data_IF_261508928719
#
_entry.id   IF_261508928719
#
_cell.length_a   1.000
_cell.length_b   1.000
_cell.length_c   1.000
_cell.angle_alpha   90.00
_cell.angle_beta   90.00
_cell.angle_gamma   90.00
#
_symmetry.space_group_name_H-M   'P 1'
#
loop_
_entity.id
_entity.type
_entity.pdbx_description
1 polymer ?
#
# COMPACT_ATOMS: atom_id res chain seq x y z
N UNK A 1 42.55 -30.96 -0.88
CA UNK A 1 40.96 -30.70 -0.71
C UNK A 1 40.30 -29.85 0.56
N UNK A 2 40.06 -28.97 -0.11
CA UNK A 2 39.08 -28.07 0.62
C UNK A 2 38.52 -26.90 0.26
N UNK A 3 37.94 -26.43 -0.88
CA UNK A 3 37.00 -25.43 -1.44
C UNK A 3 36.75 -24.31 0.01
N UNK A 4 37.10 -23.34 -0.62
CA UNK A 4 37.00 -21.77 -0.50
C UNK A 4 35.59 -21.34 -0.37
N UNK A 5 35.21 -21.15 0.57
CA UNK A 5 33.60 -20.55 0.82
C UNK A 5 33.91 -18.77 0.64
N UNK A 6 33.58 -18.78 -0.96
CA UNK A 6 33.78 -17.35 -1.84
C UNK A 6 32.32 -17.06 -1.93
N UNK A 7 31.43 -16.57 -0.60
CA UNK A 7 30.15 -15.99 -0.69
C UNK A 7 30.52 -15.04 -1.62
N UNK A 8 29.67 -14.53 -3.37
CA UNK A 8 29.79 -13.56 -3.90
C UNK A 8 29.04 -13.02 -3.27
N UNK A 9 29.70 -11.64 -2.85
CA UNK A 9 28.47 -10.30 -2.51
C UNK A 9 28.52 -9.88 -4.03
N UNK A 10 27.53 -10.43 -4.81
CA UNK A 10 26.91 -9.65 -5.57
C UNK A 10 26.75 -8.01 -5.26
N UNK A 11 27.23 -7.23 -5.73
CA UNK A 11 27.25 -5.60 -5.59
C UNK A 11 25.61 -5.61 -5.96
N UNK A 12 24.54 -5.76 -5.30
CA UNK A 12 23.46 -5.59 -5.66
C UNK A 12 22.65 -4.47 -6.61
N UNK A 13 22.96 -4.32 -7.73
CA UNK A 13 22.50 -3.20 -8.72
C UNK A 13 21.70 -2.58 -8.69
N UNK A 14 21.60 -1.44 -8.53
CA UNK A 14 20.15 -0.68 -7.74
C UNK A 14 18.94 -0.94 -8.69
N UNK A 15 17.81 -1.66 -8.65
CA UNK A 15 17.12 -2.34 -9.34
C UNK A 15 15.92 -0.73 -9.90
N UNK A 16 16.24 -0.79 -11.48
CA UNK A 16 15.11 0.84 -12.16
C UNK A 16 13.97 0.20 -11.55
N UNK A 17 13.65 1.53 -11.28
CA UNK A 17 11.85 1.87 -10.90
C UNK A 17 11.43 1.07 -12.36
N UNK A 18 10.07 0.20 -11.98
CA UNK A 18 9.49 -0.11 -12.69
C UNK A 18 7.93 1.26 -13.30
N UNK A 19 7.79 1.27 -14.58
CA UNK A 19 6.51 1.80 -14.71
C UNK A 19 5.34 1.19 -14.08
N UNK A 20 4.62 1.71 -14.29
CA UNK A 20 2.43 1.52 -13.63
C UNK A 20 2.07 0.47 -14.60
N UNK A 21 2.50 0.19 -15.65
CA UNK A 21 2.36 -0.61 -16.83
C UNK A 21 2.76 -1.77 -16.49
N UNK A 22 4.17 -1.99 -16.39
CA UNK A 22 4.97 -3.37 -15.81
C UNK A 22 4.77 -3.59 -14.36
N UNK A 23 4.36 -2.89 -13.55
CA UNK A 23 3.70 -3.06 -12.41
C UNK A 23 2.59 -3.95 -11.96
N UNK A 24 1.29 -3.27 -12.89
CA UNK A 24 0.06 -3.81 -13.48
C UNK A 24 0.07 -5.08 -13.94
N UNK A 25 0.79 -5.39 -15.08
CA UNK A 25 0.87 -6.67 -15.81
C UNK A 25 1.33 -7.59 -14.92
N UNK A 26 3.02 -7.10 -13.81
CA UNK A 26 2.89 -8.24 -13.22
C UNK A 26 1.80 -8.98 -12.07
N UNK A 27 1.55 -7.47 -11.32
CA UNK A 27 0.15 -7.67 -10.25
C UNK A 27 -1.04 -8.79 -10.78
N UNK A 28 -1.49 -8.49 -11.95
CA UNK A 28 -2.12 -9.23 -13.04
C UNK A 28 -1.81 -10.60 -12.71
N UNK A 29 -0.93 -10.81 -13.68
CA UNK A 29 -0.67 -12.18 -13.46
C UNK A 29 -0.06 -12.65 -11.82
N UNK A 30 0.18 -12.35 -11.11
CA UNK A 30 0.58 -13.05 -9.99
C UNK A 30 -1.00 -13.00 -9.32
N UNK A 31 -1.90 -12.29 -9.33
CA UNK A 31 -3.29 -12.62 -9.36
C UNK A 31 -3.64 -13.91 -9.75
N UNK A 32 -3.67 -13.73 -10.99
CA UNK A 32 -4.80 -14.67 -12.18
C UNK A 32 -4.04 -16.28 -11.60
N UNK A 33 -2.60 -16.48 -11.38
CA UNK A 33 -2.01 -17.58 -10.70
C UNK A 33 -2.28 -18.10 -9.71
N UNK A 34 -2.43 -17.16 -8.59
CA UNK A 34 -3.17 -17.57 -7.33
C UNK A 34 -4.74 -17.83 -7.46
N UNK A 35 -5.28 -17.03 -8.02
CA UNK A 35 -6.51 -17.39 -8.39
C UNK A 35 -6.98 -18.86 -9.02
N UNK A 36 -6.87 -19.31 -10.31
CA UNK A 36 -6.57 -20.12 -10.87
C UNK A 36 -6.40 -21.61 -10.46
N UNK A 37 -6.68 -22.62 -10.38
CA UNK A 37 -6.77 -24.26 -10.11
C UNK A 37 -5.73 -24.46 -11.25
N UNK A 38 -4.58 -25.02 -10.87
CA UNK A 38 -3.21 -25.89 -11.88
C UNK A 38 -3.62 -27.24 -12.18
N UNK A 39 -3.62 -28.09 -13.06
CA UNK A 39 -3.19 -29.16 -13.05
C UNK A 39 -1.75 -29.64 -13.03
N UNK A 40 -1.83 -30.23 -11.38
CA UNK A 40 0.23 -30.53 -11.41
C UNK A 40 0.07 -32.13 -11.45
N UNK A 41 0.79 -33.16 -12.01
CA UNK A 41 0.69 -34.55 -12.20
C UNK A 41 -0.66 -35.07 -11.75
N UNK A 42 -1.69 -34.81 -13.06
CA UNK A 42 -3.07 -34.81 -12.85
C UNK A 42 -3.89 -34.72 -11.47
N UNK A 43 -3.20 -34.22 -10.63
CA UNK A 43 -4.19 -33.06 -9.26
C UNK A 43 -4.39 -31.58 -9.49
N UNK A 44 -5.68 -31.51 -9.27
CA UNK A 44 -6.33 -30.18 -9.16
C UNK A 44 -5.33 -29.34 -8.22
N UNK A 45 -4.08 -28.39 -8.17
CA UNK A 45 -3.57 -27.34 -6.87
C UNK A 45 -4.10 -26.28 -7.09
N UNK A 46 -3.69 -25.72 -5.92
CA UNK A 46 -4.03 -24.33 -6.10
C UNK A 46 -2.71 -23.75 -5.30
N UNK A 47 -1.54 -22.69 -6.16
CA UNK A 47 -0.80 -22.13 -5.51
C UNK A 47 -1.04 -21.48 -4.23
N UNK A 48 0.11 -21.02 -3.71
CA UNK A 48 0.07 -19.69 -2.82
C UNK A 48 0.67 -18.51 -3.46
N UNK A 49 0.15 -17.45 -3.04
CA UNK A 49 0.84 -16.41 -2.95
C UNK A 49 2.60 -16.34 -3.20
N UNK A 50 3.10 -17.30 -2.35
CA UNK A 50 4.58 -17.14 -2.37
C UNK A 50 5.04 -17.74 -3.78
N UNK A 51 4.32 -18.92 -4.17
CA UNK A 51 4.20 -19.93 -4.86
C UNK A 51 3.88 -18.78 -6.29
N UNK A 52 2.95 -18.58 -6.24
CA UNK A 52 2.45 -17.83 -7.49
C UNK A 52 3.78 -16.26 -7.76
N UNK A 53 3.98 -15.87 -6.89
CA UNK A 53 5.41 -14.26 -6.75
C UNK A 53 7.04 -15.21 -7.19
N UNK A 54 6.93 -16.78 -6.92
CA UNK A 54 7.88 -17.30 -7.46
C UNK A 54 8.05 -17.56 -8.85
N UNK A 55 6.47 -18.44 -9.84
CA UNK A 55 5.91 -17.87 -10.65
C UNK A 55 6.62 -16.89 -11.54
N UNK A 56 6.39 -15.66 -11.34
CA UNK A 56 6.16 -14.06 -12.02
C UNK A 56 7.78 -14.02 -11.80
N UNK A 57 8.82 -14.45 -11.40
CA UNK A 57 10.10 -14.32 -11.15
C UNK A 57 10.26 -12.82 -10.20
N UNK A 58 9.20 -12.33 -9.56
CA UNK A 58 9.43 -11.32 -8.89
C UNK A 58 8.95 -11.71 -6.95
N UNK A 59 10.02 -10.86 -5.94
CA UNK A 59 9.45 -11.08 -4.64
C UNK A 59 7.83 -10.35 -4.53
N UNK A 60 7.51 -11.58 -3.50
CA UNK A 60 5.81 -11.55 -3.26
C UNK A 60 5.82 -10.20 -2.41
N UNK A 61 7.38 -9.53 -2.00
CA UNK A 61 6.76 -7.90 -1.16
C UNK A 61 7.12 -6.99 -2.20
N UNK A 62 7.73 -7.11 -3.00
CA UNK A 62 7.61 -6.14 -3.87
C UNK A 62 6.13 -6.00 -5.24
N UNK A 63 5.94 -7.33 -5.18
CA UNK A 63 4.39 -7.36 -5.57
C UNK A 63 3.41 -6.62 -5.21
N UNK A 64 3.56 -7.33 -3.47
CA UNK A 64 2.43 -6.97 -2.59
C UNK A 64 2.46 -5.29 -2.18
N UNK A 65 3.64 -4.48 -2.35
CA UNK A 65 3.64 -3.80 -2.63
C UNK A 65 3.03 -2.71 -3.57
N UNK A 66 3.56 -3.25 -5.17
CA UNK A 66 2.84 -2.51 -6.52
C UNK A 66 1.29 -2.83 -6.20
N UNK A 67 0.55 -4.00 -5.58
CA UNK A 67 -0.73 -4.28 -5.13
C UNK A 67 -1.52 -3.18 -4.67
N UNK A 68 -0.78 -3.56 -3.49
CA UNK A 68 -1.42 -2.06 -2.50
C UNK A 68 -1.31 -0.74 -3.07
N UNK A 69 -0.49 -0.13 -4.36
CA UNK A 69 -0.09 1.30 -4.54
C UNK A 69 -1.20 1.14 -5.13
N UNK A 70 -1.00 0.15 -6.25
CA UNK A 70 -2.37 0.11 -7.57
C UNK A 70 -3.94 0.79 -7.40
N UNK A 71 -3.68 -0.27 -5.76
CA UNK A 71 -5.67 -0.71 -5.50
C UNK A 71 -5.82 1.13 -4.34
N UNK A 72 -4.92 1.02 -3.98
CA UNK A 72 -5.01 2.95 -2.66
C UNK A 72 -5.09 4.22 -4.22
N UNK A 73 -4.21 3.77 -5.10
CA UNK A 73 -4.32 4.58 -6.43
C UNK A 73 -5.77 4.54 -7.17
N UNK A 74 -6.40 3.43 -7.37
CA UNK A 74 -7.91 3.59 -8.21
C UNK A 74 -8.65 4.06 -7.28
N UNK A 75 -8.66 4.53 -5.94
CA UNK A 75 -9.85 5.01 -5.24
C UNK A 75 -9.28 6.97 -5.57
N UNK A 76 -8.21 7.20 -5.74
CA UNK A 76 -7.89 8.48 -6.02
C UNK A 76 -7.62 9.03 -7.12
N UNK A 77 -7.38 8.31 -8.05
CA UNK A 77 -7.16 8.63 -9.65
C UNK A 77 -7.48 7.57 -10.46
N UNK A 78 -7.52 8.24 -12.04
CA UNK A 78 -7.78 6.59 -13.28
C UNK A 78 -6.31 6.49 -13.41
N UNK A 79 -6.19 5.12 -13.01
CA UNK A 79 -4.77 4.79 -13.13
C UNK A 79 -4.22 4.35 -14.51
N UNK A 80 -5.29 4.45 -15.78
CA UNK A 80 -4.57 4.22 -17.32
C UNK A 80 -3.97 5.44 -17.88
N UNK A 81 -4.18 6.97 -17.36
CA UNK A 81 -3.53 7.82 -17.49
C UNK A 81 -2.33 7.85 -16.82
N UNK A 82 -1.51 7.07 -15.97
CA UNK A 82 -0.60 6.80 -15.32
C UNK A 82 0.39 5.72 -16.12
N UNK A 83 -0.38 4.65 -16.51
CA UNK A 83 0.58 3.99 -16.66
C UNK A 83 1.92 3.88 -17.76
N UNK A 84 2.35 4.40 -18.41
CA UNK A 84 3.25 5.18 -18.75
C UNK A 84 4.44 6.25 -17.69
N UNK A 85 3.87 6.70 -16.79
CA UNK A 85 4.58 6.71 -15.61
C UNK A 85 5.36 5.50 -14.93
N UNK A 86 6.31 6.08 -13.81
CA UNK A 86 7.25 5.01 -12.65
C UNK A 86 6.19 5.18 -11.56
N UNK A 87 6.40 3.67 -11.25
CA UNK A 87 5.72 3.45 -10.06
C UNK A 87 5.81 4.90 -8.54
N UNK A 88 7.04 5.71 -8.91
CA UNK A 88 7.21 6.54 -7.91
C UNK A 88 6.43 7.42 -7.78
N UNK A 89 5.72 8.09 -9.04
CA UNK A 89 4.52 9.18 -9.38
C UNK A 89 3.10 8.11 -8.38
N UNK A 90 3.07 7.09 -8.70
CA UNK A 90 1.75 6.71 -7.78
C UNK A 90 1.65 6.58 -6.87
N UNK A 91 3.18 6.35 -5.51
CA UNK A 91 3.38 6.14 -4.54
C UNK A 91 3.51 7.87 -3.90
N UNK A 92 3.45 8.66 -4.58
CA UNK A 92 3.81 9.96 -4.48
C UNK A 92 2.23 10.68 -4.13
N UNK A 93 1.54 10.47 -4.91
CA UNK A 93 0.03 11.73 -5.28
C UNK A 93 -0.85 10.44 -4.24
N UNK A 94 -0.40 8.86 -3.94
CA UNK A 94 -0.73 8.37 -2.26
C UNK A 94 -0.27 9.28 -1.52
N UNK A 95 0.76 9.39 -1.33
CA UNK A 95 1.43 10.07 0.27
C UNK A 95 0.70 11.22 0.22
N UNK A 96 0.69 12.46 -0.77
CA UNK A 96 0.07 13.87 -1.23
C UNK A 96 -1.59 13.42 -0.61
N UNK A 97 -2.29 12.71 -1.33
CA UNK A 97 -4.12 12.71 -0.77
C UNK A 97 -3.31 12.36 0.71
N UNK A 98 -2.95 11.42 1.20
CA UNK A 98 -2.51 11.12 2.31
C UNK A 98 -2.73 12.33 3.63
N UNK A 99 -1.67 13.24 3.00
CA UNK A 99 -1.21 14.56 3.74
C UNK A 99 -2.39 15.17 3.71
N UNK A 100 -3.01 15.45 2.47
CA UNK A 100 -4.25 16.10 2.67
C UNK A 100 -5.58 15.82 3.83
N UNK A 101 -5.59 14.81 3.58
CA UNK A 101 -7.10 14.15 4.57
C UNK A 101 -6.53 14.62 5.83
N UNK A 102 -5.12 14.00 6.43
CA UNK A 102 -4.53 14.28 7.55
C UNK A 102 -5.03 15.06 8.13
N UNK A 103 -4.16 16.30 7.07
CA UNK A 103 -4.96 18.05 7.44
C UNK A 103 -6.11 18.16 7.35
N UNK A 104 -7.06 18.05 7.10
CA UNK A 104 -8.43 17.94 6.52
C UNK A 104 -9.20 17.84 8.19
N UNK A 105 -8.60 16.12 8.35
CA UNK A 105 -9.44 16.06 9.82
C UNK A 105 -8.64 16.93 10.73
N UNK A 106 -7.80 17.09 10.91
CA UNK A 106 -6.96 18.24 12.04
C UNK A 106 -7.74 19.17 12.35
N UNK A 107 -8.44 20.15 11.06
CA UNK A 107 -9.19 21.21 11.05
C UNK A 107 -10.32 20.88 11.30
N UNK A 108 -10.90 20.43 11.02
CA UNK A 108 -12.33 19.86 11.52
C UNK A 108 -12.82 19.54 12.61
N UNK A 109 -11.52 19.28 13.25
CA UNK A 109 -11.35 18.93 14.90
C UNK A 109 -11.14 20.07 15.64
N UNK A 110 -10.61 21.06 14.63
CA UNK A 110 -10.45 22.23 15.69
C UNK A 110 -11.32 23.39 15.88
N UNK A 111 -11.80 22.72 14.17
CA UNK A 111 -13.40 23.52 14.27
C UNK A 111 -14.29 22.73 15.09
N UNK A 112 -14.36 21.85 15.69
CA UNK A 112 -15.47 21.45 16.52
C UNK A 112 -15.23 21.68 17.98
N UNK A 113 -14.10 21.70 18.29
CA UNK A 113 -13.81 22.48 19.46
C UNK A 113 -13.73 23.82 19.84
N UNK A 114 -13.50 24.46 18.50
CA UNK A 114 -13.53 26.46 18.57
C UNK A 114 -15.67 26.18 18.50
N UNK A 115 -16.17 25.42 18.06
CA UNK A 115 -17.98 25.53 18.32
C UNK A 115 -18.59 25.18 19.86
N UNK A 116 -17.41 24.06 20.71
CA UNK A 116 -17.93 24.23 21.66
C UNK A 116 -17.36 24.78 22.63
N UNK A 117 -16.58 25.80 22.71
CA UNK A 117 -15.82 26.58 23.57
C UNK A 117 -16.97 27.77 23.48
N UNK A 118 -17.30 28.32 21.79
CA UNK A 118 -18.34 29.39 21.84
C UNK A 118 -20.20 29.26 22.78
N UNK A 119 -20.63 27.46 22.65
CA UNK A 119 -21.57 27.37 23.01
C UNK A 119 -21.31 26.90 24.85
N UNK A 120 -20.28 27.37 25.59
CA UNK A 120 -20.24 27.03 26.68
C UNK A 120 -21.28 28.15 27.27
N UNK A 121 -22.49 28.21 28.10
CA UNK A 121 -23.01 28.39 28.86
C UNK A 121 -22.24 27.70 30.50
N UNK A 122 -22.38 28.97 31.22
CA UNK A 122 -21.28 28.96 32.04
C UNK A 122 -21.96 27.35 32.98
N UNK A 123 -21.50 26.58 33.62
CA UNK A 123 -21.66 25.60 34.56
C UNK A 123 -21.87 26.11 35.70
N UNK A 124 -23.06 26.39 36.33
CA UNK A 124 -23.32 25.99 37.60
C UNK A 124 -22.69 25.56 38.29
N UNK A 125 -21.37 25.95 39.03
CA UNK A 125 -21.25 25.11 40.32
C UNK A 125 -22.27 25.32 41.41
N UNK A 126 -22.99 23.91 41.58
CA UNK A 126 -23.94 23.57 41.98
C UNK A 126 -22.95 22.30 43.11
N UNK A 127 -22.69 23.00 44.24
CA UNK A 127 -21.86 22.51 45.22
C UNK A 127 -21.95 23.11 46.54
N UNK A 128 -23.39 23.90 46.82
CA UNK A 128 -23.55 24.30 47.93
C UNK A 128 -23.60 22.88 48.99
N UNK A 129 -22.09 23.61 50.06
CA UNK A 129 -22.50 22.39 51.08
C UNK A 129 -23.92 23.30 51.99
N UNK A 130 -24.76 22.23 52.39
CA UNK A 130 -25.41 22.59 53.36
C UNK A 130 -24.82 22.17 54.83
N UNK A 131 -24.95 23.78 55.71
CA UNK A 131 -24.14 23.23 57.20
C UNK A 131 -24.76 23.45 57.93
#
# INVERSE_FOLDING_TARGET
MNIENQQQHQLQKRIKERFVYEAKFLVDQWRSIFEQRHLQDGKMIKYTLDQAADIVGISRKTLEDYYYCLKKAEKIIDINQFMNCKMGVIRRIIKEHKKQTDEQNLMDTNQFFALEEENKEPRKNSFEYDD
#
